data_IF_830062364309
#
_entry.id   IF_830062364309
#
_cell.length_a   1.000
_cell.length_b   1.000
_cell.length_c   1.000
_cell.angle_alpha   90.00
_cell.angle_beta   90.00
_cell.angle_gamma   90.00
#
_symmetry.space_group_name_H-M   'P 1'
#
loop_
_entity.id
_entity.type
_entity.pdbx_description
1 polymer ?
#
# COMPACT_ATOMS: atom_id res chain seq x y z
N UNK A 1 7.68 16.23 0.12
CA UNK A 1 7.67 15.04 -0.88
C UNK A 1 6.44 14.78 -1.49
N UNK A 2 5.65 14.32 -0.44
CA UNK A 2 4.34 13.70 -0.91
C UNK A 2 3.34 15.03 -2.08
N UNK A 3 3.31 16.70 -1.53
CA UNK A 3 3.22 17.46 -2.11
C UNK A 3 3.24 17.78 -3.29
N UNK A 4 4.80 17.46 -3.81
CA UNK A 4 5.09 17.25 -5.06
C UNK A 4 5.24 16.24 -5.85
N UNK A 5 5.38 15.03 -5.46
CA UNK A 5 5.34 13.47 -6.19
C UNK A 5 4.46 12.47 -5.05
N UNK A 6 3.44 12.91 -4.74
CA UNK A 6 2.41 11.93 -4.01
C UNK A 6 3.26 11.26 -3.06
N UNK A 7 2.86 10.46 -2.62
CA UNK A 7 2.52 9.15 -1.27
C UNK A 7 3.68 7.97 -2.09
N UNK A 8 2.98 7.36 -3.25
CA UNK A 8 3.76 6.37 -3.84
C UNK A 8 4.85 6.74 -3.82
N UNK A 9 6.06 8.02 -4.13
CA UNK A 9 7.13 8.16 -4.25
C UNK A 9 8.01 8.11 -3.01
N UNK A 10 7.14 8.19 -1.68
CA UNK A 10 7.60 7.78 -0.38
C UNK A 10 7.49 6.57 -0.24
N UNK A 11 6.80 5.69 -0.31
CA UNK A 11 7.02 4.30 -0.33
C UNK A 11 7.87 3.62 -1.23
N UNK A 12 8.22 4.34 -2.79
CA UNK A 12 9.09 3.48 -3.59
C UNK A 12 10.58 4.07 -2.91
N UNK A 13 10.40 5.00 -2.11
CA UNK A 13 12.08 5.44 -1.21
C UNK A 13 12.19 4.29 -0.72
N UNK A 14 10.66 4.10 0.30
CA UNK A 14 11.21 3.31 1.61
C UNK A 14 11.02 1.84 1.33
N UNK A 15 10.65 0.75 0.19
CA UNK A 15 10.59 -0.24 -0.64
C UNK A 15 12.20 -0.66 -0.66
N UNK A 16 12.41 0.81 -1.96
CA UNK A 16 14.13 0.53 -2.29
C UNK A 16 15.11 0.53 -1.37
N UNK A 17 15.05 0.88 -0.18
CA UNK A 17 15.96 1.19 1.29
C UNK A 17 15.91 -0.69 1.84
N UNK A 18 15.04 -0.95 2.24
CA UNK A 18 14.47 -2.85 2.12
C UNK A 18 14.79 -3.60 0.76
N UNK A 19 15.18 -3.25 0.01
CA UNK A 19 15.89 -4.08 -1.22
C UNK A 19 17.46 -4.42 -1.22
N UNK A 20 17.77 -5.62 -1.12
CA UNK A 20 19.32 -5.90 -1.48
C UNK A 20 19.71 -4.87 -2.20
N UNK A 21 20.95 -4.83 -2.23
CA UNK A 21 21.88 -3.69 -3.30
C UNK A 21 22.58 -3.97 -4.37
N UNK A 22 21.76 -4.62 -4.97
CA UNK A 22 22.24 -5.74 -6.08
C UNK A 22 22.14 -4.93 -7.53
N UNK A 23 22.02 -5.44 -9.09
CA UNK A 23 21.79 -5.35 -9.85
C UNK A 23 20.39 -5.45 -10.22
N UNK A 24 19.62 -6.63 -9.61
CA UNK A 24 18.38 -6.68 -9.71
C UNK A 24 17.42 -5.52 -8.96
N UNK A 25 17.90 -4.39 -8.12
CA UNK A 25 17.07 -4.04 -7.30
C UNK A 25 16.01 -2.94 -7.79
N UNK A 26 17.13 -2.52 -9.18
CA UNK A 26 16.20 -1.97 -9.95
C UNK A 26 14.67 -2.02 -10.82
N UNK A 27 15.06 -3.43 -11.18
CA UNK A 27 14.21 -4.59 -11.93
C UNK A 27 13.13 -4.91 -11.01
N UNK A 28 13.24 -4.79 -9.61
CA UNK A 28 12.12 -5.52 -8.20
C UNK A 28 11.67 -3.88 -8.37
N UNK A 29 12.39 -2.83 -8.18
CA UNK A 29 11.63 -1.57 -7.79
C UNK A 29 10.26 -1.29 -9.01
N UNK A 30 10.86 -1.59 -10.35
CA UNK A 30 9.85 -1.46 -11.39
C UNK A 30 7.87 -2.43 -11.03
N UNK A 31 8.45 -3.27 -10.40
CA UNK A 31 7.72 -3.95 -10.36
C UNK A 31 6.57 -3.54 -9.30
N UNK A 32 6.82 -2.99 -8.16
CA UNK A 32 6.26 -2.10 -7.59
C UNK A 32 5.36 -0.99 -8.02
N UNK A 33 3.90 -1.49 -8.25
CA UNK A 33 2.97 -0.40 -8.76
C UNK A 33 1.89 0.19 -7.66
N UNK A 34 2.53 1.56 -7.18
CA UNK A 34 1.91 2.32 -6.55
C UNK A 34 1.23 3.49 -7.34
N UNK A 35 0.09 3.68 -6.35
CA UNK A 35 -0.73 4.78 -6.86
C UNK A 35 -1.64 5.42 -6.03
N UNK A 36 -1.62 6.97 -6.49
CA UNK A 36 -2.83 7.75 -5.37
C UNK A 36 -4.07 7.60 -5.41
N UNK A 37 -4.63 6.76 -4.29
CA UNK A 37 -5.89 6.49 -4.37
C UNK A 37 -6.56 5.06 -4.60
N UNK A 38 -7.95 5.11 -4.89
CA UNK A 38 -8.47 3.45 -5.22
C UNK A 38 -8.20 3.07 -7.01
N UNK A 39 -8.15 3.93 -7.63
CA UNK A 39 -8.29 3.93 -9.06
C UNK A 39 -6.69 3.27 -9.66
N UNK A 40 -6.48 2.57 -10.70
CA UNK A 40 -5.59 1.86 -10.91
C UNK A 40 -6.21 1.05 -12.20
N UNK A 41 -5.05 1.10 -13.30
CA UNK A 41 -5.44 0.00 -14.94
C UNK A 41 -5.01 -1.03 -14.61
N UNK A 42 -4.72 -1.78 -13.40
CA UNK A 42 -4.08 -3.32 -13.12
C UNK A 42 -4.94 -4.44 -12.25
N UNK A 43 -6.45 -3.58 -12.59
CA UNK A 43 -7.82 -4.56 -11.58
C UNK A 43 -8.17 -5.63 -12.33
N UNK A 44 -7.49 -5.66 -13.54
CA UNK A 44 -7.82 -7.35 -14.32
C UNK A 44 -6.45 -7.95 -14.12
N UNK A 45 -5.52 -7.57 -13.87
CA UNK A 45 -4.04 -8.42 -13.97
C UNK A 45 -4.21 -8.74 -12.43
N UNK A 46 -5.30 -8.45 -11.55
CA UNK A 46 -5.24 -9.42 -10.30
C UNK A 46 -5.06 -10.45 -10.16
N UNK A 47 -4.29 -11.47 -9.49
CA UNK A 47 -4.55 -13.00 -9.42
C UNK A 47 -5.71 -13.08 -8.57
N UNK A 48 -6.54 -14.07 -9.65
CA UNK A 48 -7.82 -14.51 -8.65
C UNK A 48 -7.96 -16.36 -8.51
N UNK A 49 -7.49 -16.56 -7.42
CA UNK A 49 -7.94 -17.61 -7.08
C UNK A 49 -9.39 -18.34 -6.81
N UNK A 50 -9.58 -19.56 -7.80
CA UNK A 50 -11.07 -19.64 -7.55
C UNK A 50 -12.63 -18.95 -7.68
N UNK A 51 -11.98 -17.94 -8.53
CA UNK A 51 -12.77 -16.82 -8.91
C UNK A 51 -13.14 -15.45 -7.80
N UNK A 52 -12.14 -16.21 -6.54
CA UNK A 52 -12.11 -14.70 -5.64
C UNK A 52 -10.96 -14.46 -5.63
N UNK A 53 -10.66 -12.88 -5.25
CA UNK A 53 -9.31 -12.24 -4.94
C UNK A 53 -8.88 -13.42 -3.74
N UNK A 54 -7.35 -13.54 -3.80
CA UNK A 54 -6.17 -14.03 -2.91
C UNK A 54 -6.37 -13.33 -1.92
N UNK A 55 -6.80 -11.82 -1.63
CA UNK A 55 -6.84 -11.13 -0.24
C UNK A 55 -8.43 -11.34 0.55
N UNK A 56 -8.56 -12.25 -0.53
CA UNK A 56 -10.39 -12.86 0.18
C UNK A 56 -11.87 -12.08 -0.67
N UNK A 57 -12.76 -11.95 -0.38
CA UNK A 57 -13.72 -11.20 -0.93
C UNK A 57 -13.54 -9.16 -1.57
N UNK A 58 -12.35 -9.14 -0.71
CA UNK A 58 -12.13 -7.44 -1.03
C UNK A 58 -11.25 -7.76 -1.68
N UNK A 59 -11.05 -6.52 -2.86
CA UNK A 59 -10.20 -6.10 -3.54
C UNK A 59 -9.09 -5.02 -3.23
N UNK A 60 -8.92 -4.61 -2.05
CA UNK A 60 -7.86 -3.93 -1.40
C UNK A 60 -7.79 -4.58 -0.33
N UNK A 61 -5.78 -4.16 -0.08
CA UNK A 61 -5.81 -4.51 1.82
C UNK A 61 -6.59 -3.85 2.76
N UNK A 62 -6.83 -2.61 2.58
CA UNK A 62 -7.18 -1.20 3.10
C UNK A 62 -8.46 -1.93 3.42
N UNK A 63 -9.23 -2.95 2.94
CA UNK A 63 -10.90 -3.42 3.02
C UNK A 63 -10.70 -5.00 3.84
N UNK A 64 -9.43 -5.17 4.78
CA UNK A 64 -9.31 -6.40 5.56
C UNK A 64 -9.59 -5.98 6.84
N UNK A 65 -10.36 -6.50 8.07
CA UNK A 65 -10.91 -5.79 8.79
C UNK A 65 -9.81 -5.82 10.08
N UNK A 66 -8.44 -6.17 9.56
CA UNK A 66 -7.24 -6.38 10.41
C UNK A 66 -6.76 -4.83 10.45
N UNK A 67 -6.58 -4.49 9.40
CA UNK A 67 -6.25 -2.97 8.61
C UNK A 67 -6.81 -1.87 8.97
N UNK A 68 -8.39 -2.18 9.15
CA UNK A 68 -9.86 -1.35 9.45
C UNK A 68 -9.05 -1.27 10.96
N UNK A 69 -9.11 -2.33 11.77
CA UNK A 69 -8.87 -1.96 13.06
C UNK A 69 -7.96 -1.62 13.63
N UNK A 70 -6.36 -1.60 12.81
CA UNK A 70 -5.44 -1.18 12.78
C UNK A 70 -5.23 0.51 13.08
N UNK A 71 -5.75 1.03 11.99
CA UNK A 71 -5.87 2.03 11.20
C UNK A 71 -7.21 2.92 12.47
N UNK A 72 -8.16 2.68 12.75
CA UNK A 72 -9.11 3.55 13.51
C UNK A 72 -8.63 3.34 15.04
N UNK A 73 -7.61 2.15 15.48
CA UNK A 73 -7.12 2.49 16.22
C UNK A 73 -5.77 3.83 16.22
N UNK A 74 -5.00 3.57 15.87
CA UNK A 74 -4.44 4.84 15.34
C UNK A 74 -4.75 6.00 15.06
N UNK A 75 -6.17 6.39 15.03
CA UNK A 75 -7.00 7.66 14.75
C UNK A 75 -7.31 7.56 15.92
N UNK A 76 -7.40 6.70 17.06
CA UNK A 76 -7.97 7.24 18.32
C UNK A 76 -6.96 7.77 19.08
N UNK A 77 -5.90 6.93 18.81
CA UNK A 77 -4.89 7.81 19.52
C UNK A 77 -4.17 8.53 19.12
N UNK A 78 -4.30 9.32 18.01
CA UNK A 78 -4.49 10.99 17.71
C UNK A 78 -4.84 11.90 18.26
N UNK A 79 -5.96 11.44 18.33
CA UNK A 79 -7.06 12.82 18.37
C UNK A 79 -6.90 12.42 20.12
N UNK A 80 -6.81 11.35 20.89
CA UNK A 80 -6.74 11.51 22.25
C UNK A 80 -4.89 12.40 22.62
N UNK A 81 -4.28 12.73 22.03
CA UNK A 81 -2.51 13.23 21.74
C UNK A 81 -2.68 14.58 21.31
N UNK A 82 -4.29 15.27 20.65
CA UNK A 82 -4.56 16.25 20.15
C UNK A 82 -5.05 17.13 21.41
N UNK A 83 -6.11 16.27 22.12
CA UNK A 83 -7.00 17.43 23.51
C UNK A 83 -6.29 17.27 24.77
N UNK A 84 -4.73 16.47 24.95
CA UNK A 84 -3.56 17.15 25.74
C UNK A 84 -2.55 17.85 25.26
#
# INVERSE_FOLDING_TARGET
>A
MFEKWGGAEVLRKAVRGMLPKNRLREKRLARLKAFEGHAHPYKKNILKLGGRSVLGPQTSIADSPLVKETFAKEKGVSEEKAQA
#
